data_IF_135234646544
#
_entry.id   IF_135234646544
#
_cell.length_a   1.000
_cell.length_b   1.000
_cell.length_c   1.000
_cell.angle_alpha   90.00
_cell.angle_beta   90.00
_cell.angle_gamma   90.00
#
_symmetry.space_group_name_H-M   'P 1'
#
loop_
_entity.id
_entity.type
_entity.pdbx_description
1 polymer ?
#
# COMPACT_ATOMS: atom_id res chain seq x y z
N UNK A 1 -28.96 9.38 -53.84
CA UNK A 1 -27.94 9.58 -52.74
C UNK A 1 -28.59 8.78 -52.04
N UNK A 2 -27.87 7.40 -51.39
CA UNK A 2 -28.17 7.22 -50.21
C UNK A 2 -27.56 7.83 -48.77
N UNK A 3 -28.08 8.18 -47.99
CA UNK A 3 -27.65 8.90 -46.88
C UNK A 3 -27.78 7.62 -45.66
N UNK A 4 -26.32 7.70 -44.81
CA UNK A 4 -26.44 6.20 -44.07
C UNK A 4 -26.03 7.41 -42.41
N UNK A 5 -26.94 6.91 -41.67
CA UNK A 5 -27.30 7.34 -40.47
C UNK A 5 -26.18 6.24 -39.33
N UNK A 6 -25.36 7.37 -39.04
CA UNK A 6 -24.34 6.62 -37.75
C UNK A 6 -25.09 7.09 -36.61
N UNK A 7 -24.59 6.95 -35.61
CA UNK A 7 -24.34 7.66 -34.08
C UNK A 7 -22.63 7.02 -34.13
N UNK A 8 -22.45 8.39 -33.80
CA UNK A 8 -21.46 8.37 -33.06
C UNK A 8 -21.30 8.48 -31.59
N UNK A 9 -21.19 7.50 -30.45
CA UNK A 9 -20.63 7.62 -29.30
C UNK A 9 -20.12 7.56 -28.98
N UNK A 10 -19.74 9.01 -28.37
CA UNK A 10 -18.45 9.51 -27.99
C UNK A 10 -18.78 9.22 -26.53
N UNK A 11 -18.11 8.07 -25.96
CA UNK A 11 -17.44 7.43 -24.90
C UNK A 11 -16.66 8.70 -23.68
N UNK A 12 -17.13 8.95 -23.06
CA UNK A 12 -16.14 9.96 -21.80
C UNK A 12 -14.32 9.37 -22.01
N UNK A 13 -13.49 9.57 -22.01
CA UNK A 13 -12.10 9.25 -22.01
C UNK A 13 -11.70 8.61 -20.60
N UNK A 14 -11.08 7.13 -20.67
CA UNK A 14 -10.80 6.47 -19.33
C UNK A 14 -10.04 7.35 -18.61
N UNK A 15 -10.08 8.17 -17.46
CA UNK A 15 -9.16 8.44 -16.69
C UNK A 15 -8.81 8.08 -15.39
N UNK A 16 -7.34 8.06 -15.62
CA UNK A 16 -6.66 6.82 -14.20
C UNK A 16 -5.92 8.12 -13.61
N UNK A 17 -6.46 8.71 -12.23
CA UNK A 17 -5.73 9.48 -11.54
C UNK A 17 -4.50 9.22 -11.03
N UNK A 18 -3.50 9.62 -10.66
CA UNK A 18 -2.79 9.53 -9.46
C UNK A 18 -2.90 9.45 -8.15
N UNK A 19 -2.65 8.47 -7.37
CA UNK A 19 -3.49 8.32 -5.90
C UNK A 19 -2.46 8.45 -5.38
N UNK A 20 -2.48 8.66 -3.97
CA UNK A 20 -1.09 9.25 -2.92
C UNK A 20 -0.46 7.79 -2.98
N UNK A 21 0.85 7.56 -2.31
CA UNK A 21 1.39 6.13 -2.16
C UNK A 21 0.61 5.75 -0.50
N UNK A 22 0.82 4.43 -0.75
CA UNK A 22 0.03 3.68 0.21
C UNK A 22 1.58 3.60 1.35
N UNK A 23 1.56 3.91 2.59
CA UNK A 23 2.46 3.74 3.15
C UNK A 23 2.13 2.88 4.38
N UNK A 24 3.67 1.78 4.75
CA UNK A 24 3.23 0.58 6.11
C UNK A 24 4.27 0.46 7.08
N UNK A 25 4.65 0.29 7.86
CA UNK A 25 5.55 -0.16 8.43
C UNK A 25 6.64 -1.14 8.29
N UNK A 26 7.73 -0.80 8.03
CA UNK A 26 8.68 -1.70 7.84
C UNK A 26 8.67 -3.11 8.84
N UNK A 27 8.71 -4.25 9.03
CA UNK A 27 9.45 -5.58 9.77
C UNK A 27 10.31 -5.64 8.86
N UNK A 28 11.81 -6.00 9.88
CA UNK A 28 13.05 -6.29 9.38
C UNK A 28 12.67 -8.01 9.47
N UNK A 29 13.34 -8.47 8.41
CA UNK A 29 13.25 -9.81 8.35
C UNK A 29 11.71 -10.52 7.79
N UNK A 30 10.59 -10.16 7.19
CA UNK A 30 9.59 -10.15 7.02
C UNK A 30 8.89 -9.64 6.08
N UNK A 31 8.03 -10.31 5.15
CA UNK A 31 7.03 -9.55 4.61
C UNK A 31 6.34 -8.52 4.82
N UNK A 32 5.36 -7.76 4.65
CA UNK A 32 4.78 -7.00 5.01
C UNK A 32 3.42 -6.57 3.80
N UNK A 33 2.00 -7.27 4.32
CA UNK A 33 0.80 -7.03 3.34
C UNK A 33 0.05 -5.79 3.65
N UNK A 34 -0.41 -5.17 2.79
CA UNK A 34 -0.67 -4.39 2.19
C UNK A 34 -1.85 -4.11 1.21
N UNK A 35 -3.04 -3.18 1.65
CA UNK A 35 -4.21 -3.02 0.96
C UNK A 35 -3.94 -2.29 -0.27
N UNK A 36 -3.68 -2.81 -1.36
CA UNK A 36 -3.88 -1.82 -2.58
C UNK A 36 -5.37 -1.07 -2.69
N UNK A 37 -6.26 -1.70 -3.01
CA UNK A 37 -7.76 -1.37 -3.02
C UNK A 37 -8.30 0.10 -2.47
N UNK A 38 -7.26 0.39 -1.72
CA UNK A 38 -7.51 1.56 -0.89
C UNK A 38 -7.50 2.85 -1.75
N UNK A 39 -6.44 2.11 -3.42
CA UNK A 39 -6.05 3.78 -4.08
C UNK A 39 -7.10 3.30 -5.20
N UNK A 40 -8.22 2.64 -4.88
CA UNK A 40 -9.31 3.08 -5.93
C UNK A 40 -10.25 4.03 -5.94
N UNK A 41 -10.65 3.95 -5.06
CA UNK A 41 -11.48 5.65 -5.27
C UNK A 41 -10.65 6.86 -5.40
N UNK A 42 -9.63 6.99 -5.31
CA UNK A 42 -8.46 8.08 -5.48
C UNK A 42 -8.08 7.71 -7.75
N UNK A 43 -7.64 6.58 -7.76
CA UNK A 43 -7.76 6.54 -9.20
C UNK A 43 -8.93 6.77 -10.03
N UNK A 44 -10.40 6.00 -9.45
CA UNK A 44 -11.22 6.35 -10.16
C UNK A 44 -11.88 7.69 -10.61
N UNK A 45 -11.80 8.86 -9.12
CA UNK A 45 -11.91 10.23 -9.13
C UNK A 45 -13.47 10.22 -9.11
N UNK A 46 -14.28 10.82 -10.55
CA UNK A 46 -15.81 10.55 -10.32
C UNK A 46 -16.46 9.54 -10.87
N UNK A 47 -15.19 8.79 -11.82
CA UNK A 47 -15.75 7.18 -12.70
C UNK A 47 -16.71 6.45 -11.45
N UNK A 48 -18.15 5.78 -12.26
CA UNK A 48 -18.71 4.92 -11.61
C UNK A 48 -17.35 3.67 -11.60
N UNK A 49 -17.48 3.01 -10.45
CA UNK A 49 -16.91 2.00 -10.39
C UNK A 49 -17.45 0.33 -10.45
N UNK A 50 -19.05 0.79 -11.48
CA UNK A 50 -19.96 -0.34 -11.58
C UNK A 50 -19.73 -0.62 -13.79
N UNK A 51 -19.28 1.02 -13.61
CA UNK A 51 -18.31 0.71 -15.27
C UNK A 51 -16.92 0.81 -15.59
N UNK A 52 -16.24 0.50 -14.71
CA UNK A 52 -14.89 0.79 -14.86
C UNK A 52 -14.08 0.21 -13.46
N UNK A 53 -13.59 -1.09 -14.06
CA UNK A 53 -12.52 -1.96 -13.32
C UNK A 53 -10.70 -1.56 -13.34
N UNK A 54 -10.78 -1.51 -12.00
CA UNK A 54 -9.07 -0.95 -11.20
C UNK A 54 -8.45 -2.09 -11.36
N UNK A 55 -7.72 -2.87 -11.97
CA UNK A 55 -6.79 -3.88 -11.63
C UNK A 55 -5.20 -3.37 -12.05
N UNK A 56 -4.40 -4.23 -10.54
CA UNK A 56 -3.29 -4.00 -10.18
C UNK A 56 -1.88 -4.52 -10.79
N UNK A 57 -0.65 -4.20 -10.90
CA UNK A 57 0.16 -5.08 -11.63
C UNK A 57 1.87 -4.29 -11.53
N UNK A 58 2.47 -5.77 -10.88
CA UNK A 58 4.06 -5.18 -10.72
C UNK A 58 5.10 -4.23 -11.68
N UNK A 59 4.26 -4.26 -13.20
CA UNK A 59 5.21 -3.94 -14.28
C UNK A 59 4.32 -3.30 -15.26
N UNK A 60 4.76 -1.96 -15.80
CA UNK A 60 4.02 -1.05 -16.35
C UNK A 60 3.26 -1.98 -17.37
N UNK A 61 4.47 -2.78 -18.51
CA UNK A 61 4.06 -3.25 -19.57
C UNK A 61 3.08 -4.36 -18.98
N UNK A 62 3.11 -5.05 -17.83
CA UNK A 62 1.54 -6.06 -17.53
C UNK A 62 0.61 -5.50 -17.52
N UNK A 63 0.42 -4.07 -16.85
CA UNK A 63 -0.64 -3.01 -16.94
C UNK A 63 -1.07 -2.93 -18.61
N UNK A 64 -0.44 -2.50 -19.24
CA UNK A 64 -0.85 -2.27 -20.95
C UNK A 64 -1.07 -3.25 -21.25
N UNK A 65 -0.84 -4.60 -20.85
CA UNK A 65 -1.11 -5.64 -22.07
C UNK A 65 -2.35 -6.68 -21.18
N UNK A 66 -2.55 -6.05 -20.18
CA UNK A 66 -3.41 -6.71 -18.77
C UNK A 66 -3.25 -8.34 -18.68
N UNK A 67 -1.59 -8.18 -18.50
CA UNK A 67 -1.31 -9.75 -18.20
C UNK A 67 -0.36 -9.72 -16.76
N UNK A 68 -0.34 -11.04 -16.28
CA UNK A 68 -0.36 -11.03 -14.85
C UNK A 68 -0.30 -10.19 -13.78
N UNK A 69 -1.65 -9.90 -13.60
CA UNK A 69 -2.66 -9.27 -12.84
C UNK A 69 -2.35 -10.09 -11.60
N UNK A 70 -1.98 -8.85 -10.29
CA UNK A 70 -1.89 -9.10 -8.67
C UNK A 70 -3.36 -9.93 -8.54
N UNK A 71 -4.03 -10.96 -7.81
CA UNK A 71 -4.67 -11.32 -7.82
C UNK A 71 -5.50 -11.48 -6.70
N UNK A 72 -4.60 -10.90 -5.18
CA UNK A 72 -5.08 -10.42 -4.57
C UNK A 72 -4.73 -8.91 -3.91
N UNK A 73 -5.17 -8.46 -4.42
CA UNK A 73 -5.03 -6.54 -4.10
C UNK A 73 -4.67 -6.07 -2.75
N UNK A 74 -6.04 -6.59 -2.27
CA UNK A 74 -6.01 -6.35 -0.57
C UNK A 74 -5.15 -6.96 0.18
N UNK A 75 -4.76 -7.84 -0.14
CA UNK A 75 -3.71 -8.57 0.71
C UNK A 75 -1.99 -8.50 0.13
N UNK A 76 -1.89 -7.67 -0.92
CA UNK A 76 -0.31 -7.57 -1.81
C UNK A 76 0.75 -7.48 -0.97
N UNK A 77 2.11 -8.60 -0.70
CA UNK A 77 3.18 -8.67 -0.53
C UNK A 77 4.15 -8.34 -0.46
N UNK A 78 4.74 -7.06 -0.38
CA UNK A 78 6.35 -6.16 -0.16
C UNK A 78 7.13 -7.52 -0.13
N UNK A 79 7.92 -7.88 -0.84
CA UNK A 79 8.93 -8.91 -0.45
C UNK A 79 9.86 -8.49 0.68
N UNK A 80 10.60 -9.75 1.50
CA UNK A 80 11.09 -9.58 2.58
C UNK A 80 12.42 -8.36 2.00
N UNK A 81 13.35 -7.31 2.68
CA UNK A 81 13.98 -6.41 2.27
C UNK A 81 13.50 -5.53 1.46
N UNK A 82 12.08 -5.14 0.59
CA UNK A 82 11.90 -4.04 0.15
C UNK A 82 11.59 -2.98 0.81
N UNK A 83 12.29 -1.98 0.94
CA UNK A 83 11.76 -0.49 1.20
C UNK A 83 10.65 0.35 0.60
N UNK A 84 10.58 -0.12 -0.72
CA UNK A 84 9.50 0.50 -1.74
C UNK A 84 9.20 -0.48 -2.71
N UNK A 85 8.08 0.05 -3.47
CA UNK A 85 7.68 -0.67 -4.61
C UNK A 85 6.60 0.22 -5.30
N UNK A 86 6.93 0.16 -6.63
CA UNK A 86 6.04 0.98 -7.66
C UNK A 86 4.89 -0.02 -8.06
N UNK A 87 3.51 0.16 -8.16
CA UNK A 87 2.80 -0.74 -8.74
C UNK A 87 2.19 0.27 -9.63
N UNK A 88 1.63 -0.86 -10.98
CA UNK A 88 0.95 -0.34 -11.51
C UNK A 88 -0.81 -0.30 -11.85
N UNK A 89 -1.08 0.51 -12.15
CA UNK A 89 -2.85 0.10 -12.20
C UNK A 89 -3.19 0.30 -13.82
N UNK A 90 -4.20 -0.50 -13.96
CA UNK A 90 -4.91 -0.46 -15.21
C UNK A 90 -6.44 0.13 -15.08
N UNK A 91 -7.02 1.07 -15.22
CA UNK A 91 -8.19 1.50 -15.49
C UNK A 91 -8.84 0.86 -16.56
N UNK A 92 -9.84 0.34 -16.88
CA UNK A 92 -10.76 -0.39 -18.13
C UNK A 92 -12.44 -0.02 -17.88
N UNK A 93 -12.49 0.17 -19.48
CA UNK A 93 -14.28 0.28 -19.11
C UNK A 93 -14.79 -0.82 -19.31
N UNK A 94 -15.56 -1.53 -18.94
CA UNK A 94 -16.08 -3.07 -18.85
C UNK A 94 -16.85 -3.13 -20.21
N UNK A 95 -17.47 -2.10 -21.17
CA UNK A 95 -18.39 -2.10 -22.03
C UNK A 95 -17.56 -1.76 -23.50
N UNK A 96 -16.13 -1.63 -23.17
CA UNK A 96 -15.58 -1.03 -24.05
C UNK A 96 -13.78 -1.23 -23.76
N UNK A 97 -13.68 -2.86 -23.68
CA UNK A 97 -12.23 -3.45 -23.72
C UNK A 97 -10.75 -2.74 -23.89
N UNK A 98 -10.95 -1.75 -25.29
CA UNK A 98 -10.07 -0.65 -25.92
C UNK A 98 -9.65 0.27 -24.94
N UNK A 99 -10.72 0.63 -24.30
CA UNK A 99 -10.90 1.82 -23.64
C UNK A 99 -9.98 1.73 -22.30
N UNK A 100 -9.12 1.99 -22.45
CA UNK A 100 -7.73 1.70 -21.18
C UNK A 100 -7.03 3.31 -20.47
N UNK A 101 -6.47 3.36 -19.41
CA UNK A 101 -5.61 4.30 -18.83
C UNK A 101 -4.74 3.56 -17.96
N UNK A 102 -3.69 3.90 -17.84
CA UNK A 102 -2.63 3.61 -16.71
C UNK A 102 -1.69 4.31 -16.10
N UNK A 103 -1.45 4.34 -14.65
CA UNK A 103 -1.14 5.15 -13.74
C UNK A 103 -0.22 4.40 -12.88
N UNK A 104 0.71 5.22 -11.61
CA UNK A 104 1.29 4.37 -10.68
C UNK A 104 0.98 5.23 -9.64
N UNK A 105 1.63 4.11 -8.78
CA UNK A 105 1.80 4.93 -7.15
C UNK A 105 3.21 4.10 -6.82
N UNK A 106 3.27 4.66 -5.75
CA UNK A 106 4.29 4.03 -4.89
C UNK A 106 3.63 3.37 -3.20
N UNK A 107 4.04 2.25 -3.32
CA UNK A 107 4.57 1.81 -1.68
C UNK A 107 5.30 1.75 -1.20
N UNK A 108 5.03 2.50 -0.20
CA UNK A 108 6.17 2.65 1.07
C UNK A 108 6.15 2.10 2.18
N UNK A 109 7.75 1.25 2.74
CA UNK A 109 7.28 0.65 3.97
C UNK A 109 8.59 1.77 4.80
N UNK A 110 7.67 1.98 5.97
CA UNK A 110 8.45 3.16 6.68
C UNK A 110 9.45 2.05 7.66
N UNK A 111 10.62 3.04 8.62
CA UNK A 111 10.92 2.07 9.82
C UNK A 111 10.18 2.81 10.52
N UNK A 112 10.17 1.40 11.60
CA UNK A 112 9.47 1.71 12.78
C UNK A 112 10.22 3.05 13.57
N UNK A 113 9.40 3.62 14.59
CA UNK A 113 10.27 4.57 15.48
C UNK A 113 11.63 3.63 16.07
N UNK A 114 12.93 4.73 16.37
CA UNK A 114 14.09 3.76 17.00
C UNK A 114 13.55 3.55 18.37
N UNK A 115 14.33 2.21 18.64
CA UNK A 115 13.46 1.85 20.48
C UNK A 115 15.14 1.66 20.56
N UNK A 116 15.86 2.15 21.98
CA UNK A 116 16.57 1.33 22.21
C UNK A 116 16.92 -0.20 22.86
N UNK A 117 17.65 -0.62 22.61
CA UNK A 117 18.24 -2.51 22.97
C UNK A 117 18.13 -2.37 24.16
N UNK A 118 17.62 -2.65 25.44
CA UNK A 118 18.45 -3.50 27.02
C UNK A 118 18.39 -4.60 26.92
N UNK A 119 19.31 -5.19 27.30
CA UNK A 119 19.47 -6.62 27.81
C UNK A 119 18.63 -7.09 28.62
N UNK A 120 18.29 -8.41 28.57
CA UNK A 120 17.58 -8.77 29.66
C UNK A 120 18.27 -9.37 30.82
N UNK A 121 18.09 -8.51 32.35
CA UNK A 121 19.06 -8.39 33.42
C UNK A 121 18.08 -9.58 34.42
N UNK A 122 18.76 -10.36 34.87
CA UNK A 122 18.51 -11.36 35.83
C UNK A 122 18.92 -10.61 37.34
N UNK A 123 18.38 -10.09 38.42
CA UNK A 123 18.78 -9.11 39.40
C UNK A 123 17.86 -9.76 41.04
N UNK A 124 18.44 -10.10 41.62
CA UNK A 124 17.91 -10.82 43.14
C UNK A 124 17.35 -9.32 44.00
N UNK A 125 18.26 -8.61 44.13
CA UNK A 125 18.12 -7.32 45.12
C UNK A 125 17.65 -6.21 44.52
N UNK A 126 18.18 -5.39 43.79
CA UNK A 126 18.23 -4.25 43.04
C UNK A 126 18.70 -3.69 41.35
N UNK A 127 17.73 -3.61 40.41
CA UNK A 127 18.39 -2.88 39.07
C UNK A 127 17.94 -1.74 39.46
N UNK A 128 19.14 -1.20 38.65
CA UNK A 128 18.98 0.30 38.33
C UNK A 128 18.79 0.47 36.79
N UNK A 129 17.62 0.95 36.36
CA UNK A 129 17.14 0.98 34.99
C UNK A 129 18.04 2.04 34.12
N UNK A 130 18.90 0.99 32.97
CA UNK A 130 19.82 2.54 32.07
C UNK A 130 18.99 3.52 31.50
N UNK A 131 19.79 4.70 31.58
CA UNK A 131 19.11 5.60 30.43
C UNK A 131 19.05 5.07 29.03
N UNK A 132 17.47 5.70 28.62
CA UNK A 132 17.15 5.46 26.98
C UNK A 132 16.67 6.70 26.66
N UNK A 133 17.49 6.98 25.48
CA UNK A 133 16.79 7.72 24.64
C UNK A 133 15.81 7.90 23.91
N UNK A 134 15.74 6.16 23.58
CA UNK A 134 14.29 5.97 22.16
C UNK A 134 13.35 4.90 22.90
N UNK A 135 12.43 5.15 23.54
CA UNK A 135 11.54 4.14 24.39
C UNK A 135 10.46 4.63 25.83
N UNK A 136 10.34 3.64 26.53
CA UNK A 136 9.72 3.83 27.82
C UNK A 136 9.74 2.75 28.69
N UNK A 137 10.15 2.30 29.63
CA UNK A 137 9.74 1.35 30.35
C UNK A 137 8.46 1.31 31.40
N UNK A 138 8.59 -0.35 31.39
CA UNK A 138 6.99 -0.55 32.29
C UNK A 138 6.81 -1.88 32.45
N UNK A 139 6.31 -2.05 33.93
CA UNK A 139 6.24 -3.08 34.66
C UNK A 139 5.98 -4.87 34.03
N UNK A 140 4.91 -3.87 32.66
CA UNK A 140 4.21 -5.53 31.86
C UNK A 140 4.46 -5.16 30.47
N UNK A 141 4.16 -6.25 29.54
CA UNK A 141 4.35 -6.41 28.23
C UNK A 141 3.42 -5.37 27.73
N UNK A 142 3.49 -5.01 26.35
CA UNK A 142 2.51 -3.99 25.62
C UNK A 142 2.78 -2.56 26.27
N UNK A 143 3.22 -2.36 27.09
CA UNK A 143 2.99 -1.12 28.26
C UNK A 143 2.01 -1.28 28.80
N UNK A 144 1.44 -2.26 29.32
CA UNK A 144 0.03 -1.74 30.38
C UNK A 144 0.18 -1.68 31.63
N UNK A 145 1.45 -2.02 32.21
CA UNK A 145 2.45 -1.56 33.71
C UNK A 145 2.19 0.04 34.00
N UNK A 146 2.96 -0.19 35.11
CA UNK A 146 3.30 1.03 36.04
C UNK A 146 4.72 1.49 34.75
N UNK A 147 4.40 2.99 34.31
CA UNK A 147 5.65 3.86 33.97
C UNK A 147 7.10 3.53 34.70
N UNK A 148 8.12 3.36 34.27
CA UNK A 148 9.48 3.44 34.72
C UNK A 148 10.04 4.62 34.81
N UNK A 149 10.97 5.48 35.23
CA UNK A 149 11.62 6.44 35.10
C UNK A 149 13.61 5.58 34.81
N UNK A 150 14.33 6.08 34.25
CA UNK A 150 15.85 5.30 34.97
C UNK A 150 16.34 6.13 36.01
N UNK A 151 17.16 5.33 36.66
CA UNK A 151 17.53 5.83 38.13
C UNK A 151 17.64 5.20 38.67
#
# INVERSE_FOLDING_TARGET
NAVYDFQLLVNNPVEANKPNPVEACFVPGSTVNVDLTQTQPEILGQQDPAIYEVSYFNLREDAEKNRKRIETPAQYQVAKGQKSKTIWTRVQDLHMPECIATVSFEVVLNDPPPVDSVEDVVECVQYILPEITHGNYFTQSGGMGKALFAG
#
